data_IF_165185808720
#
_entry.id   IF_165185808720
#
_cell.length_a   1.000
_cell.length_b   1.000
_cell.length_c   1.000
_cell.angle_alpha   90.00
_cell.angle_beta   90.00
_cell.angle_gamma   90.00
#
_symmetry.space_group_name_H-M   'P 1'
#
loop_
_entity.id
_entity.type
_entity.pdbx_description
1 polymer ?
#
# COMPACT_ATOMS: atom_id res chain seq x y z
N UNK A 1 27.28 -15.66 -15.68
CA UNK A 1 26.56 -15.26 -16.38
C UNK A 1 25.37 -14.36 -16.25
N UNK A 2 24.72 -13.28 -16.56
CA UNK A 2 23.76 -12.62 -15.59
C UNK A 2 22.65 -12.10 -16.46
N UNK A 3 22.65 -11.99 -17.95
CA UNK A 3 21.90 -11.25 -18.64
C UNK A 3 20.43 -12.37 -18.94
N UNK A 4 20.32 -13.85 -18.90
CA UNK A 4 19.66 -14.88 -19.01
C UNK A 4 18.94 -14.70 -18.44
N UNK A 5 18.99 -14.86 -16.81
CA UNK A 5 18.47 -15.08 -15.77
C UNK A 5 17.33 -13.70 -15.50
N UNK A 6 17.68 -12.42 -16.08
CA UNK A 6 17.20 -11.30 -16.20
C UNK A 6 16.23 -10.98 -16.69
N UNK A 7 16.31 -11.83 -18.17
CA UNK A 7 15.17 -12.01 -19.47
C UNK A 7 14.02 -12.58 -18.97
N UNK A 8 14.69 -13.91 -17.97
CA UNK A 8 13.43 -15.05 -18.38
C UNK A 8 12.72 -14.64 -16.88
N UNK A 9 13.63 -13.52 -15.76
CA UNK A 9 12.14 -13.30 -14.60
C UNK A 9 11.12 -12.32 -15.23
N UNK A 10 12.27 -11.33 -16.49
CA UNK A 10 10.73 -10.72 -16.58
C UNK A 10 9.58 -11.39 -17.63
N UNK A 11 10.14 -12.27 -18.25
CA UNK A 11 8.64 -12.64 -19.14
C UNK A 11 8.32 -13.45 -18.18
N UNK A 12 8.16 -14.45 -17.20
CA UNK A 12 7.74 -14.59 -16.31
C UNK A 12 6.46 -13.27 -15.62
N UNK A 13 6.81 -12.37 -15.18
CA UNK A 13 6.32 -11.43 -14.52
C UNK A 13 5.17 -11.13 -15.81
N UNK A 14 5.60 -10.58 -16.83
CA UNK A 14 4.65 -10.60 -18.11
C UNK A 14 3.75 -11.58 -17.78
N UNK A 15 4.10 -12.95 -18.15
CA UNK A 15 3.23 -13.99 -18.31
C UNK A 15 2.12 -14.02 -17.28
N UNK A 16 2.76 -13.60 -15.79
CA UNK A 16 1.59 -14.12 -14.95
C UNK A 16 0.63 -12.63 -14.88
N UNK A 17 0.86 -11.54 -14.82
CA UNK A 17 0.26 -10.51 -15.21
C UNK A 17 -0.58 -10.53 -16.27
N UNK A 18 -0.82 -10.96 -17.29
CA UNK A 18 -1.33 -10.86 -18.79
C UNK A 18 -2.19 -12.22 -18.81
N UNK A 19 -1.81 -13.65 -18.11
CA UNK A 19 -2.68 -14.77 -18.18
C UNK A 19 -4.16 -14.16 -17.31
N UNK A 20 -4.29 -13.76 -16.09
CA UNK A 20 -5.57 -13.42 -15.18
C UNK A 20 -6.42 -12.57 -16.28
N UNK A 21 -5.61 -11.52 -16.81
CA UNK A 21 -6.42 -10.92 -17.44
C UNK A 21 -6.59 -11.43 -19.10
N UNK A 22 -6.75 -11.71 -19.26
CA UNK A 22 -6.48 -12.67 -20.71
C UNK A 22 -7.84 -13.82 -20.65
N UNK A 23 -7.57 -14.63 -19.38
CA UNK A 23 -8.47 -15.53 -18.41
C UNK A 23 -9.98 -14.93 -18.46
N UNK A 24 -10.11 -14.03 -17.81
CA UNK A 24 -11.32 -12.83 -17.51
C UNK A 24 -12.04 -12.10 -18.33
N UNK A 25 -10.69 -11.69 -20.15
CA UNK A 25 -12.01 -11.05 -21.21
C UNK A 25 -12.73 -12.44 -21.49
N UNK A 26 -11.85 -14.15 -22.07
CA UNK A 26 -12.58 -15.17 -22.18
C UNK A 26 -13.50 -15.49 -21.52
N UNK A 27 -13.70 -15.25 -20.19
CA UNK A 27 -14.83 -15.67 -19.30
C UNK A 27 -15.79 -14.66 -19.86
N UNK A 28 -15.83 -13.53 -19.69
CA UNK A 28 -16.67 -12.40 -19.95
C UNK A 28 -17.18 -12.35 -21.56
N UNK A 29 -16.73 -13.01 -22.72
CA UNK A 29 -16.99 -13.71 -23.91
C UNK A 29 -17.69 -14.66 -23.95
N UNK A 30 -17.38 -15.97 -23.18
CA UNK A 30 -17.92 -16.87 -23.25
C UNK A 30 -19.84 -17.05 -22.82
N UNK A 31 -19.83 -16.49 -21.03
CA UNK A 31 -21.03 -15.86 -20.67
C UNK A 31 -21.58 -14.72 -21.43
N UNK A 32 -20.69 -14.18 -22.44
CA UNK A 32 -21.74 -12.96 -23.16
C UNK A 32 -22.35 -13.19 -24.01
N UNK A 33 -22.11 -14.62 -25.25
CA UNK A 33 -22.08 -15.14 -26.45
C UNK A 33 -23.70 -16.05 -26.07
N UNK A 34 -24.42 -16.52 -24.97
CA UNK A 34 -25.14 -17.42 -25.35
C UNK A 34 -26.45 -16.73 -24.43
N UNK A 35 -26.61 -15.76 -24.30
CA UNK A 35 -27.87 -15.41 -22.77
C UNK A 35 -28.85 -14.08 -23.53
N UNK A 36 -29.88 -14.50 -22.84
CA UNK A 36 -30.96 -13.14 -23.61
C UNK A 36 -30.89 -12.26 -22.35
N UNK A 37 -31.02 -10.86 -23.44
CA UNK A 37 -30.35 -10.04 -22.45
C UNK A 37 -31.74 -9.77 -21.33
N UNK A 38 -32.34 -10.43 -20.57
CA UNK A 38 -32.88 -10.50 -19.43
C UNK A 38 -31.67 -11.24 -18.09
N UNK A 39 -31.48 -12.27 -19.10
CA UNK A 39 -30.96 -13.42 -17.83
C UNK A 39 -29.13 -12.34 -18.23
N UNK A 40 -28.62 -12.74 -19.10
CA UNK A 40 -27.49 -11.22 -19.46
C UNK A 40 -27.49 -10.27 -18.60
N UNK A 41 -28.48 -9.68 -17.80
CA UNK A 41 -28.33 -8.29 -17.05
C UNK A 41 -28.01 -8.97 -15.61
N UNK A 42 -29.02 -10.26 -15.09
CA UNK A 42 -28.68 -10.84 -13.74
C UNK A 42 -27.60 -11.51 -13.73
N UNK A 43 -26.85 -12.13 -14.66
CA UNK A 43 -25.91 -12.66 -14.15
C UNK A 43 -24.55 -11.80 -14.56
N UNK A 44 -24.93 -10.95 -15.38
CA UNK A 44 -23.67 -9.55 -15.03
C UNK A 44 -24.17 -8.74 -13.50
N UNK A 45 -24.36 -8.59 -13.46
CA UNK A 45 -24.73 -7.74 -11.91
C UNK A 45 -24.42 -8.58 -10.83
N UNK A 46 -24.86 -10.18 -10.61
CA UNK A 46 -24.24 -11.31 -9.59
C UNK A 46 -23.10 -11.27 -9.70
N UNK A 47 -22.23 -11.41 -10.88
CA UNK A 47 -21.03 -11.17 -11.15
C UNK A 47 -19.86 -10.21 -10.73
N UNK A 48 -20.78 -9.08 -10.90
CA UNK A 48 -20.19 -7.99 -10.72
C UNK A 48 -19.91 -7.39 -9.27
N UNK A 49 -21.41 -8.08 -8.69
CA UNK A 49 -21.56 -7.86 -7.05
C UNK A 49 -20.82 -8.85 -6.62
N UNK A 50 -20.08 -10.33 -7.05
CA UNK A 50 -19.33 -11.00 -6.94
C UNK A 50 -18.16 -10.59 -6.54
N UNK A 51 -17.70 -9.58 -7.79
CA UNK A 51 -16.22 -9.00 -7.95
C UNK A 51 -16.24 -8.05 -6.78
N UNK A 52 -16.96 -7.58 -6.64
CA UNK A 52 -16.50 -6.23 -5.68
C UNK A 52 -16.31 -6.62 -4.51
N UNK A 53 -17.20 -7.73 -3.96
CA UNK A 53 -17.31 -8.41 -2.56
C UNK A 53 -15.39 -8.68 -2.87
N UNK A 54 -14.58 -9.70 -3.38
CA UNK A 54 -13.78 -10.48 -3.54
C UNK A 54 -12.52 -8.93 -4.03
N UNK A 55 -13.01 -7.83 -4.56
CA UNK A 55 -11.89 -6.87 -4.23
C UNK A 55 -12.11 -6.25 -3.29
N UNK A 56 -13.07 -6.66 -2.41
CA UNK A 56 -12.73 -5.15 -0.53
C UNK A 56 -11.34 -5.14 -0.15
N UNK A 57 -10.59 -6.53 -0.27
CA UNK A 57 -9.21 -6.02 1.12
C UNK A 57 -8.56 -5.25 -0.16
N UNK A 58 -8.14 -5.22 -1.78
CA UNK A 58 -7.70 -4.68 -2.67
C UNK A 58 -7.72 -2.99 -2.26
N UNK A 59 -9.37 -2.85 -2.18
CA UNK A 59 -9.55 -1.31 -1.67
C UNK A 59 -9.52 -1.06 -0.83
N UNK A 60 -9.87 -1.57 0.24
CA UNK A 60 -8.85 -1.26 1.75
C UNK A 60 -7.63 -0.79 1.48
N UNK A 61 -7.15 -1.71 0.95
CA UNK A 61 -5.28 -1.57 1.03
C UNK A 61 -5.10 -0.38 0.08
N UNK A 62 -5.84 0.14 -1.36
CA UNK A 62 -5.66 1.26 -1.57
C UNK A 62 -5.79 2.39 -1.00
N UNK A 63 -7.07 2.92 0.28
CA UNK A 63 -7.92 3.22 0.78
C UNK A 63 -6.59 3.70 2.03
N UNK A 64 -5.97 2.89 2.74
CA UNK A 64 -4.86 2.34 3.69
C UNK A 64 -3.59 3.10 3.10
N UNK A 65 -3.53 2.84 2.12
CA UNK A 65 -1.72 3.58 1.43
C UNK A 65 -2.36 4.83 1.09
N UNK A 66 -3.26 5.46 0.65
CA UNK A 66 -3.60 6.37 0.78
C UNK A 66 -4.07 7.58 1.84
N UNK A 67 -4.65 6.96 2.65
CA UNK A 67 -4.63 7.81 4.33
C UNK A 67 -3.22 7.57 4.99
N UNK A 68 -2.56 6.56 4.81
CA UNK A 68 -1.67 6.40 5.34
C UNK A 68 -0.06 7.39 4.12
N UNK A 69 -1.10 7.75 3.14
CA UNK A 69 0.13 8.81 2.27
C UNK A 69 1.13 9.41 3.20
N UNK A 70 2.57 9.47 3.31
CA UNK A 70 3.10 10.46 3.66
C UNK A 70 3.70 11.93 3.70
N UNK A 71 2.73 12.00 2.91
CA UNK A 71 2.31 13.80 1.83
C UNK A 71 0.79 14.69 2.83
N UNK A 72 0.16 14.07 3.95
CA UNK A 72 -0.54 14.27 4.41
C UNK A 72 0.24 15.53 5.36
N UNK A 73 -0.62 16.53 5.21
CA UNK A 73 0.27 17.84 6.05
C UNK A 73 0.21 17.73 7.61
N UNK A 74 -1.03 16.53 8.10
CA UNK A 74 -0.94 16.39 9.65
C UNK A 74 0.73 15.34 9.86
N UNK A 75 1.02 14.59 8.90
CA UNK A 75 2.49 13.72 8.85
C UNK A 75 3.82 14.70 9.37
N UNK A 76 4.08 16.01 8.68
CA UNK A 76 4.79 17.28 8.35
C UNK A 76 4.68 17.98 9.82
N UNK A 77 3.25 17.80 10.54
CA UNK A 77 3.33 18.69 11.64
C UNK A 77 3.80 17.83 12.89
N UNK A 78 3.22 16.34 12.70
CA UNK A 78 3.75 15.31 13.35
C UNK A 78 5.21 15.27 14.08
N UNK A 79 6.04 15.51 12.65
CA UNK A 79 7.87 15.41 12.25
C UNK A 79 7.99 16.70 12.95
N UNK A 80 7.08 18.00 12.92
CA UNK A 80 7.74 19.08 13.22
C UNK A 80 7.53 19.24 15.10
N UNK A 81 6.33 18.52 15.59
CA UNK A 81 6.01 19.02 16.63
C UNK A 81 7.17 17.73 17.25
N UNK A 82 7.82 16.76 16.86
CA UNK A 82 9.01 15.82 17.43
C UNK A 82 10.11 16.24 17.25
N UNK A 83 10.43 17.10 16.70
CA UNK A 83 11.56 17.79 16.60
C UNK A 83 11.39 19.26 17.56
N UNK A 84 10.22 19.72 17.58
CA UNK A 84 9.99 20.76 18.44
C UNK A 84 10.23 20.31 20.28
N UNK A 85 9.68 19.12 20.03
CA UNK A 85 9.41 18.55 21.76
C UNK A 85 10.82 17.45 22.45
N UNK A 86 11.18 16.80 21.52
CA UNK A 86 12.57 16.54 21.25
C UNK A 86 13.80 17.86 21.35
N UNK A 87 13.67 18.47 20.82
CA UNK A 87 14.74 19.40 21.43
C UNK A 87 14.34 19.89 22.89
N UNK A 88 13.15 19.73 23.66
CA UNK A 88 13.15 19.94 25.33
C UNK A 88 14.07 18.54 25.99
N UNK A 89 14.94 19.21 26.72
CA UNK A 89 16.01 18.14 27.40
C UNK A 89 14.93 17.77 28.05
N UNK A 90 14.86 15.77 28.50
CA UNK A 90 14.80 15.06 28.81
C UNK A 90 15.05 16.06 30.81
N UNK A 91 14.53 16.00 31.59
CA UNK A 91 14.58 16.30 32.84
C UNK A 91 15.47 15.43 33.63
N UNK A 92 16.05 14.71 32.92
CA UNK A 92 17.63 13.54 33.24
C UNK A 92 19.18 13.91 32.71
N UNK A 93 19.02 15.06 32.07
CA UNK A 93 19.88 16.08 31.49
C UNK A 93 20.24 17.14 32.80
N UNK A 94 19.10 17.75 33.52
CA UNK A 94 19.38 18.82 34.52
C UNK A 94 19.73 17.76 35.77
N UNK A 95 19.83 16.78 35.94
CA UNK A 95 20.64 15.69 37.06
C UNK A 95 21.80 16.00 37.13
N UNK A 96 22.37 15.64 35.26
CA UNK A 96 23.56 16.02 35.22
C UNK A 96 24.29 16.87 35.02
N UNK A 97 23.97 18.43 35.02
CA UNK A 97 24.41 19.29 35.23
C UNK A 97 24.32 19.95 36.50
N UNK A 98 23.82 19.44 37.71
CA UNK A 98 23.78 19.98 38.85
C UNK A 98 24.54 19.30 39.67
N UNK A 99 25.14 17.94 39.12
CA UNK A 99 25.85 17.09 40.12
C UNK A 99 27.47 17.37 39.99
N UNK A 100 27.98 18.32 38.86
CA UNK A 100 29.46 18.56 38.21
C UNK A 100 29.76 20.24 38.59
N UNK A 101 29.98 21.04 39.27
CA UNK A 101 29.92 22.42 39.35
C UNK A 101 31.71 22.39 40.04
N UNK A 102 32.35 21.18 39.21
CA UNK A 102 34.22 20.90 40.09
C UNK A 102 34.86 20.23 39.37
N UNK A 103 34.71 19.90 38.05
CA UNK A 103 35.83 19.12 37.80
C UNK A 103 36.91 19.16 36.49
N UNK A 104 36.36 20.59 36.43
CA UNK A 104 37.08 21.43 34.65
C UNK A 104 38.08 22.16 35.02
N UNK A 105 39.04 21.74 36.59
CA UNK A 105 40.20 22.15 37.03
C UNK A 105 41.26 21.12 37.28
N UNK A 106 41.69 20.31 36.19
CA UNK A 106 42.80 19.93 36.25
C UNK A 106 43.77 19.75 34.59
#
# INVERSE_FOLDING_TARGET
MPAETVAESRYENYATLIAPAAAGCALGILFGRGMGRSTANIVSLSLLAASAVVAAPVISDIVQRTANRPGSSRGSRRRLEGIRNGAVPDEELKEFFVDSPGSLLQ
#
